data_IF_269075636082
#
_entry.id   IF_269075636082
#
_cell.length_a   1.000
_cell.length_b   1.000
_cell.length_c   1.000
_cell.angle_alpha   90.00
_cell.angle_beta   90.00
_cell.angle_gamma   90.00
#
_symmetry.space_group_name_H-M   'P 1'
#
loop_
_entity.id
_entity.type
_entity.pdbx_description
1 polymer ?
#
# COMPACT_ATOMS: atom_id res chain seq x y z
N UNK A 1 4.21 19.36 0.00
CA UNK A 1 5.40 19.86 -0.23
C UNK A 1 5.40 20.82 -1.84
N UNK A 2 5.99 21.43 -2.48
CA UNK A 2 6.12 22.44 -2.75
C UNK A 2 6.61 21.92 -4.47
N UNK A 3 5.70 21.00 -5.27
CA UNK A 3 6.28 20.46 -6.20
C UNK A 3 6.15 21.63 -7.57
N UNK A 4 5.93 22.87 -7.34
CA UNK A 4 5.70 23.96 -8.32
C UNK A 4 7.06 24.05 -8.58
N UNK A 5 7.99 24.35 -7.76
CA UNK A 5 9.16 24.83 -8.53
C UNK A 5 9.83 23.81 -9.71
N UNK A 6 9.36 22.91 -9.53
CA UNK A 6 9.89 21.43 -10.84
C UNK A 6 8.74 21.80 -12.11
N UNK A 7 8.20 22.26 -11.78
CA UNK A 7 7.16 22.02 -12.77
C UNK A 7 7.08 23.55 -13.49
N UNK A 8 7.54 24.71 -12.65
CA UNK A 8 7.59 25.85 -13.16
C UNK A 8 8.23 25.87 -14.19
N UNK A 9 9.61 25.40 -14.38
CA UNK A 9 10.66 25.63 -15.68
C UNK A 9 10.65 24.13 -16.63
N UNK A 10 9.76 23.38 -16.99
CA UNK A 10 9.35 22.83 -17.94
C UNK A 10 10.51 22.43 -17.72
N UNK A 11 11.82 21.62 -17.30
CA UNK A 11 12.59 21.12 -17.60
C UNK A 11 12.64 19.37 -16.83
N UNK A 12 11.59 19.12 -16.37
CA UNK A 12 11.63 17.51 -15.78
C UNK A 12 10.28 17.11 -16.35
N UNK A 13 10.52 15.81 -16.66
CA UNK A 13 9.44 14.86 -17.39
C UNK A 13 8.48 14.90 -16.48
N UNK A 14 7.43 14.72 -16.50
CA UNK A 14 5.98 14.51 -15.79
C UNK A 14 5.75 13.21 -15.45
N UNK A 15 6.33 12.09 -15.22
CA UNK A 15 6.72 10.80 -14.91
C UNK A 15 7.72 10.84 -13.58
N UNK A 16 8.56 11.98 -13.94
CA UNK A 16 9.82 12.33 -12.98
C UNK A 16 9.14 13.18 -11.70
N UNK A 17 8.17 13.88 -11.93
CA UNK A 17 7.69 14.55 -11.11
C UNK A 17 6.12 13.53 -10.33
N UNK A 18 5.38 13.24 -10.98
CA UNK A 18 4.72 11.69 -10.33
C UNK A 18 5.40 10.64 -9.46
N UNK A 19 6.53 10.52 -9.57
CA UNK A 19 7.09 9.41 -9.01
C UNK A 19 7.85 10.30 -7.48
N UNK A 20 8.18 11.43 -7.98
CA UNK A 20 8.66 12.58 -6.48
C UNK A 20 8.01 12.59 -5.64
N UNK A 21 6.42 13.02 -6.36
CA UNK A 21 4.70 13.30 -5.58
C UNK A 21 4.99 12.34 -5.01
N UNK A 22 4.78 10.64 -5.39
CA UNK A 22 4.41 9.71 -4.70
C UNK A 22 5.05 9.05 -3.75
N UNK A 23 6.44 9.28 -4.19
CA UNK A 23 7.56 9.30 -3.17
C UNK A 23 7.15 10.13 -1.63
N UNK A 24 7.18 11.44 -1.77
CA UNK A 24 6.57 12.27 -0.48
C UNK A 24 5.40 11.88 0.18
N UNK A 25 4.74 11.79 -0.57
CA UNK A 25 2.81 11.31 -0.32
C UNK A 25 3.09 10.00 0.63
N UNK A 26 3.92 8.82 -0.44
CA UNK A 26 4.01 7.69 0.28
C UNK A 26 4.37 7.95 1.80
N UNK A 27 5.37 8.43 1.84
CA UNK A 27 6.17 8.63 3.33
C UNK A 27 5.71 9.16 4.30
N UNK A 28 5.15 10.48 3.82
CA UNK A 28 3.70 10.73 5.17
C UNK A 28 2.87 10.38 5.45
N UNK A 29 2.28 10.03 4.21
CA UNK A 29 0.69 8.93 4.27
C UNK A 29 1.06 7.78 5.13
N UNK A 30 2.22 6.90 4.84
CA UNK A 30 2.42 5.71 5.94
C UNK A 30 2.86 6.14 7.25
N UNK A 31 3.59 7.65 7.78
CA UNK A 31 3.64 7.86 8.79
C UNK A 31 1.87 8.10 10.14
N UNK A 32 0.96 8.79 8.86
CA UNK A 32 0.00 9.24 9.68
C UNK A 32 -0.90 8.16 9.73
N UNK A 33 -0.79 7.00 8.89
CA UNK A 33 -1.25 5.94 9.38
C UNK A 33 -1.03 5.13 9.65
N UNK A 34 0.39 4.79 9.99
CA UNK A 34 0.51 3.70 10.85
C UNK A 34 1.60 4.13 12.68
N UNK A 35 1.44 5.20 12.31
CA UNK A 35 2.25 5.68 14.07
C UNK A 35 1.11 5.99 14.97
N UNK A 36 0.13 6.20 14.49
CA UNK A 36 -0.96 6.44 15.97
C UNK A 36 -1.28 5.02 16.46
N UNK A 37 -1.65 3.73 15.82
CA UNK A 37 -2.26 2.72 16.04
C UNK A 37 -0.93 1.88 16.91
N UNK A 38 0.55 2.03 16.21
CA UNK A 38 1.83 1.52 16.78
C UNK A 38 2.02 1.55 18.19
N UNK A 39 1.85 3.45 18.21
CA UNK A 39 1.69 4.51 19.52
C UNK A 39 0.71 3.53 20.65
N UNK A 40 -0.21 3.58 20.03
CA UNK A 40 -1.55 2.95 20.98
C UNK A 40 -0.63 1.74 21.35
N UNK A 41 -0.02 0.69 20.51
CA UNK A 41 0.13 -0.55 21.22
C UNK A 41 1.47 -0.47 22.03
N UNK A 42 2.22 -0.04 22.00
CA UNK A 42 3.57 0.37 22.12
C UNK A 42 3.46 1.30 23.31
N UNK A 43 2.79 2.00 23.42
CA UNK A 43 2.35 2.88 24.78
C UNK A 43 1.18 2.52 25.95
N UNK A 44 0.53 2.27 25.24
CA UNK A 44 -0.68 1.41 25.76
C UNK A 44 -1.89 2.78 26.16
N UNK A 45 -1.39 3.61 24.71
CA UNK A 45 -2.18 5.57 25.00
C UNK A 45 -3.51 5.14 23.84
N UNK A 46 -4.80 5.33 23.58
CA UNK A 46 -5.49 5.17 23.09
C UNK A 46 -5.32 6.20 22.16
N UNK A 47 -5.87 5.90 21.12
CA UNK A 47 -5.11 7.14 19.99
C UNK A 47 -6.43 8.30 20.30
N UNK A 48 -7.65 8.00 20.16
CA UNK A 48 -8.26 9.56 20.88
C UNK A 48 -7.79 10.38 22.03
N UNK A 49 -6.59 9.80 22.99
CA UNK A 49 -5.86 10.41 23.65
C UNK A 49 -4.35 10.94 23.24
N UNK A 50 -3.83 10.62 21.83
CA UNK A 50 -2.66 11.37 21.60
C UNK A 50 -2.48 12.44 20.84
N UNK A 51 -3.55 12.94 21.11
CA UNK A 51 -3.75 14.60 20.70
C UNK A 51 -3.67 15.21 19.30
N UNK A 52 -3.27 14.07 18.49
CA UNK A 52 -3.70 14.34 16.88
C UNK A 52 -4.63 14.50 16.14
N UNK A 53 -5.68 14.92 16.91
CA UNK A 53 -7.17 15.62 16.68
C UNK A 53 -7.69 14.50 15.86
N UNK A 54 -8.60 14.39 14.61
CA UNK A 54 -9.26 13.25 14.27
C UNK A 54 -8.40 12.51 13.44
N UNK A 55 -7.92 11.28 14.14
CA UNK A 55 -7.37 10.35 13.07
C UNK A 55 -8.04 9.78 11.99
N UNK A 56 -9.61 9.13 12.17
CA UNK A 56 -9.96 8.63 11.08
C UNK A 56 -10.41 9.38 10.49
N UNK A 57 -10.26 10.83 10.12
CA UNK A 57 -10.34 12.04 9.01
C UNK A 57 -9.13 12.27 8.67
N UNK A 58 -8.38 11.90 8.64
CA UNK A 58 -6.75 12.63 8.21
C UNK A 58 -6.51 12.03 6.89
N UNK A 59 -7.10 11.15 6.41
CA UNK A 59 -6.75 10.32 5.00
C UNK A 59 -8.19 11.24 4.11
N UNK A 60 -9.07 12.11 5.00
CA UNK A 60 -10.39 12.05 3.68
C UNK A 60 -9.73 13.07 3.21
N UNK A 61 -10.22 13.08 1.86
CA UNK A 61 -9.92 14.12 0.32
C UNK A 61 -8.95 13.44 -0.02
N UNK A 62 -7.55 12.52 0.55
CA UNK A 62 -6.64 12.24 -0.02
C UNK A 62 -7.34 11.15 -1.40
N UNK A 63 -6.86 11.90 -2.53
CA UNK A 63 -6.54 11.03 -3.63
C UNK A 63 -5.84 9.90 -4.08
N UNK A 64 -6.26 8.45 -4.08
CA UNK A 64 -5.03 7.33 -4.72
C UNK A 64 -4.44 8.24 -6.09
N UNK A 65 -3.28 7.91 -6.16
CA UNK A 65 -2.49 7.90 -7.27
C UNK A 65 -2.60 6.74 -8.21
N UNK A 66 -2.49 6.43 -9.54
CA UNK A 66 -3.17 5.58 -10.43
C UNK A 66 -2.03 5.51 -11.87
N UNK A 67 -1.28 6.60 -11.78
CA UNK A 67 -0.19 6.60 -12.96
C UNK A 67 0.83 5.56 -12.83
N UNK A 68 1.33 4.64 -13.95
CA UNK A 68 2.77 4.46 -14.25
C UNK A 68 3.65 4.79 -13.50
N UNK A 69 4.38 5.94 -13.20
CA UNK A 69 5.43 6.06 -12.18
C UNK A 69 4.81 6.29 -10.77
N UNK A 70 3.63 6.79 -10.50
CA UNK A 70 3.31 7.01 -9.34
C UNK A 70 3.39 5.48 -8.23
N UNK A 71 3.25 4.35 -9.15
CA UNK A 71 3.07 2.65 -8.79
C UNK A 71 4.84 2.24 -9.07
N UNK A 72 5.20 2.63 -9.97
CA UNK A 72 6.45 2.52 -9.73
C UNK A 72 7.00 2.43 -8.55
N UNK A 73 6.95 3.59 -7.24
CA UNK A 73 7.16 4.04 -6.47
C UNK A 73 7.18 3.03 -5.04
N UNK A 74 8.26 2.49 -4.72
CA UNK A 74 8.16 1.41 -3.30
C UNK A 74 7.53 1.96 -2.01
N UNK A 75 7.88 3.29 -1.74
CA UNK A 75 7.28 4.34 -0.59
C UNK A 75 5.89 4.10 -0.97
N UNK A 76 5.18 4.72 -1.82
CA UNK A 76 3.92 4.80 -2.48
C UNK A 76 3.37 3.36 -2.31
N UNK A 77 3.79 2.33 -3.17
CA UNK A 77 3.37 0.75 -2.54
C UNK A 77 3.20 0.38 -1.09
N UNK A 78 3.92 0.73 -0.58
CA UNK A 78 3.99 0.23 0.85
C UNK A 78 2.70 1.27 1.56
N UNK A 79 2.51 2.15 1.55
CA UNK A 79 1.43 2.91 1.87
C UNK A 79 0.23 2.00 0.89
N UNK A 80 0.15 2.13 0.25
CA UNK A 80 -0.94 1.18 -0.33
C UNK A 80 -1.59 0.22 0.35
N UNK A 81 -0.04 -0.96 1.12
CA UNK A 81 -0.82 -1.92 1.83
C UNK A 81 -1.29 -1.46 2.72
N UNK A 82 -1.06 -0.30 3.76
CA UNK A 82 -1.45 0.34 4.80
C UNK A 82 -2.45 0.77 4.48
N UNK A 83 -2.86 1.40 3.79
CA UNK A 83 -4.13 2.81 3.31
C UNK A 83 -5.82 1.18 3.87
N UNK A 84 -5.07 0.12 3.18
CA UNK A 84 -5.94 -0.84 3.40
C UNK A 84 -6.46 -0.97 4.43
N UNK A 85 -5.49 -1.63 5.43
CA UNK A 85 -5.58 -1.56 6.90
C UNK A 85 -6.36 -0.47 7.58
N UNK A 86 -5.67 1.21 7.36
CA UNK A 86 -6.17 2.28 7.70
C UNK A 86 -7.52 2.14 7.58
N UNK A 87 -8.01 2.16 6.25
CA UNK A 87 -9.75 2.19 5.82
C UNK A 87 -10.39 1.46 6.69
N UNK A 88 -10.40 0.08 6.51
CA UNK A 88 -10.86 -1.32 6.82
C UNK A 88 -11.16 -0.98 8.68
N UNK A 89 -10.04 -0.15 9.60
CA UNK A 89 -9.98 -0.26 10.84
C UNK A 89 -11.04 1.23 10.75
N UNK A 90 -10.97 1.98 10.02
CA UNK A 90 -12.02 3.21 9.98
C UNK A 90 -13.12 3.04 10.05
N UNK A 91 -13.67 1.89 9.24
CA UNK A 91 -15.00 1.30 9.01
C UNK A 91 -15.40 0.72 9.84
N UNK A 92 -14.42 0.27 10.68
CA UNK A 92 -14.65 -0.60 11.73
C UNK A 92 -15.13 0.10 13.30
N UNK A 93 -14.31 1.31 13.30
CA UNK A 93 -14.33 1.89 14.23
C UNK A 93 -15.61 2.60 14.19
N UNK A 94 -16.15 3.00 12.95
CA UNK A 94 -17.65 3.68 12.93
C UNK A 94 -18.66 2.97 13.39
N UNK A 95 -18.64 1.44 13.26
CA UNK A 95 -19.53 0.61 13.67
C UNK A 95 -18.96 0.09 15.35
N UNK A 96 -18.41 0.82 16.12
CA UNK A 96 -17.75 0.47 17.41
C UNK A 96 -17.12 -0.90 17.55
N UNK A 97 -16.82 -1.82 16.06
CA UNK A 97 -15.83 -2.90 16.37
C UNK A 97 -14.62 -2.46 16.05
N UNK A 98 -13.50 -3.42 16.38
CA UNK A 98 -12.18 -3.37 15.81
C UNK A 98 -12.02 -4.22 14.98
N UNK A 99 -11.10 -3.92 14.26
CA UNK A 99 -10.83 -4.36 12.48
C UNK A 99 -9.28 -5.37 13.01
N UNK A 100 -9.72 -6.29 12.74
CA UNK A 100 -8.73 -7.23 12.63
C UNK A 100 -7.37 -7.65 11.89
N UNK A 101 -6.18 -7.35 11.32
CA UNK A 101 -5.37 -7.66 10.15
C UNK A 101 -5.72 -9.18 10.40
N UNK A 102 -5.32 -10.08 8.75
CA UNK A 102 -5.19 -11.30 8.39
C UNK A 102 -3.90 -11.42 9.01
N UNK A 103 -3.75 -12.67 9.78
CA UNK A 103 -2.64 -13.46 10.07
C UNK A 103 -1.92 -14.54 8.69
N UNK A 104 -2.87 -14.62 8.23
CA UNK A 104 -2.75 -15.71 6.79
C UNK A 104 -2.42 -14.60 5.84
N UNK A 105 -1.81 -15.20 4.77
CA UNK A 105 -1.19 -14.49 3.35
C UNK A 105 -1.65 -14.93 3.10
N UNK A 106 -2.94 -15.54 2.67
CA UNK A 106 -3.75 -15.81 1.75
C UNK A 106 -4.88 -15.15 1.98
N UNK A 107 -5.28 -14.96 3.25
CA UNK A 107 -6.62 -14.13 3.47
C UNK A 107 -5.87 -12.34 3.25
N UNK A 108 -4.69 -12.34 3.59
CA UNK A 108 -4.18 -10.86 3.28
C UNK A 108 -4.36 -10.57 1.69
N UNK A 109 -3.59 -11.46 1.17
CA UNK A 109 -4.18 -11.35 -0.82
C UNK A 109 -5.61 -10.87 -1.05
N UNK A 110 -6.46 -11.83 -0.47
CA UNK A 110 -7.80 -12.10 -1.09
C UNK A 110 -8.86 -10.48 -0.86
N UNK A 111 -7.61 -10.21 0.48
CA UNK A 111 -8.33 -9.02 1.29
C UNK A 111 -7.90 -7.40 0.42
N UNK A 112 -6.72 -7.28 -0.17
CA UNK A 112 -6.35 -6.48 -0.94
C UNK A 112 -6.62 -6.76 -2.66
N UNK A 113 -6.88 -8.18 -3.31
CA UNK A 113 -7.28 -8.05 -4.13
C UNK A 113 -8.64 -7.64 -4.00
N UNK A 114 -9.38 -7.52 -3.17
CA UNK A 114 -10.85 -7.01 -3.37
C UNK A 114 -10.93 -5.56 -3.24
N UNK A 115 -10.31 -5.28 -2.14
CA UNK A 115 -9.99 -3.93 -2.45
C UNK A 115 -9.88 -2.84 -2.76
N UNK A 116 -9.08 -3.24 -3.94
CA UNK A 116 -8.73 -2.65 -4.88
C UNK A 116 -8.38 -2.97 -6.13
N UNK A 117 -8.63 -1.98 -7.97
CA UNK A 117 -8.86 -2.55 -8.38
C UNK A 117 -7.73 -2.10 -9.90
N UNK A 118 -7.59 -2.94 -10.68
CA UNK A 118 -6.55 -2.20 -11.98
C UNK A 118 -5.15 -2.28 -11.55
N UNK A 119 -4.80 -1.36 -11.94
CA UNK A 119 -2.69 -1.05 -12.20
C UNK A 119 -3.05 -0.83 -10.20
N UNK A 120 -3.85 -0.40 -9.21
CA UNK A 120 -3.34 -0.56 -7.83
C UNK A 120 -3.26 -1.78 -7.40
N UNK A 121 -4.53 -2.74 -8.36
CA UNK A 121 -4.69 -3.98 -7.38
C UNK A 121 -3.08 -4.84 -7.65
N UNK A 122 -2.97 -4.97 -9.02
CA UNK A 122 -1.56 -5.24 -9.56
C UNK A 122 -0.04 -5.15 -8.61
N UNK A 123 0.31 -3.78 -8.56
CA UNK A 123 1.27 -3.58 -7.85
C UNK A 123 1.45 -4.08 -5.88
N UNK A 124 -0.13 -3.69 -5.54
CA UNK A 124 0.03 -4.50 -4.31
C UNK A 124 0.09 -5.82 -4.19
N UNK A 125 -0.98 -6.40 -4.79
CA UNK A 125 -0.57 -8.04 -4.80
C UNK A 125 1.09 -8.62 -5.60
N UNK A 126 1.54 -7.96 -6.33
CA UNK A 126 3.15 -8.15 -6.57
C UNK A 126 3.82 -7.92 -5.63
N UNK A 127 3.72 -6.84 -4.99
CA UNK A 127 4.50 -6.48 -3.53
C UNK A 127 4.39 -7.31 -2.16
N UNK A 128 3.20 -7.35 -2.54
CA UNK A 128 2.84 -8.89 -1.44
C UNK A 128 3.69 -10.33 -1.78
N UNK A 129 3.46 -10.39 -2.78
CA UNK A 129 4.13 -11.81 -3.55
C UNK A 129 5.70 -11.63 -3.37
N UNK A 130 6.33 -10.57 -3.34
CA UNK A 130 7.62 -10.42 -4.20
C UNK A 130 8.32 -10.26 -2.47
N UNK A 131 8.06 -9.22 -1.69
CA UNK A 131 8.14 -9.83 0.30
C UNK A 131 7.98 -11.09 0.59
N UNK A 132 7.23 -12.09 0.33
CA UNK A 132 7.23 -12.77 0.94
C UNK A 132 8.02 -14.16 0.40
N UNK A 133 8.20 -14.02 -0.92
CA UNK A 133 9.86 -14.56 -1.57
C UNK A 133 11.13 -14.63 -1.28
N UNK A 134 11.31 -12.55 -1.15
CA UNK A 134 12.26 -12.44 -0.50
C UNK A 134 12.09 -12.99 0.95
N UNK A 135 11.52 -12.55 1.68
CA UNK A 135 11.05 -13.30 3.40
C UNK A 135 11.76 -14.34 3.42
N UNK A 136 12.36 -15.33 2.33
CA UNK A 136 12.77 -16.98 2.84
C UNK A 136 11.78 -17.86 3.04
N UNK A 137 10.49 -17.28 3.25
CA UNK A 137 9.51 -18.32 3.92
C UNK A 137 9.15 -19.58 2.88
N UNK A 138 8.23 -20.20 3.33
CA UNK A 138 7.78 -21.82 2.30
C UNK A 138 7.10 -21.19 1.24
N UNK A 139 7.88 -21.34 0.29
CA UNK A 139 7.81 -20.98 -1.27
C UNK A 139 6.93 -21.61 -1.90
N UNK A 140 6.03 -23.14 -1.21
CA UNK A 140 5.35 -24.06 -2.01
C UNK A 140 3.96 -23.34 -2.03
N UNK A 141 4.01 -22.56 -0.54
CA UNK A 141 2.93 -22.07 -0.25
C UNK A 141 2.08 -20.59 -1.04
N UNK A 142 3.26 -20.02 -1.73
CA UNK A 142 2.69 -18.75 -2.61
C UNK A 142 2.38 -18.96 -3.91
N UNK A 143 3.11 -20.49 -4.03
CA UNK A 143 2.78 -20.74 -5.61
C UNK A 143 1.41 -20.66 -6.45
N UNK A 144 0.49 -20.91 -5.70
CA UNK A 144 -1.23 -21.04 -5.39
C UNK A 144 -1.73 -19.37 -5.87
N UNK A 145 -1.02 -18.45 -5.18
CA UNK A 145 -1.23 -16.97 -4.98
C UNK A 145 -0.50 -16.04 -6.69
N UNK A 146 0.80 -17.17 -6.69
CA UNK A 146 1.22 -16.32 -7.94
C UNK A 146 0.67 -17.00 -9.38
N UNK A 147 0.23 -17.93 -9.33
CA UNK A 147 -1.11 -18.21 -10.67
C UNK A 147 -2.36 -17.70 -10.04
N UNK A 148 -2.55 -17.44 -9.10
CA UNK A 148 -3.79 -16.70 -9.33
C UNK A 148 -3.97 -15.38 -9.90
N UNK A 149 -2.86 -15.01 -8.94
CA UNK A 149 -2.38 -13.32 -9.29
C UNK A 149 -1.84 -13.17 -10.78
N UNK A 150 -1.44 -13.77 -11.92
CA UNK A 150 -0.58 -13.94 -13.30
C UNK A 150 -2.18 -14.56 -13.70
N UNK A 151 -3.20 -14.68 -13.42
CA UNK A 151 -3.92 -15.61 -14.62
C UNK A 151 -5.32 -13.98 -14.13
N UNK A 152 -5.31 -13.32 -13.35
CA UNK A 152 -6.46 -12.70 -13.00
C UNK A 152 -6.35 -11.49 -12.42
N UNK A 153 -5.06 -10.42 -12.60
CA UNK A 153 -4.71 -9.53 -11.43
C UNK A 153 -3.64 -8.75 -11.95
N UNK A 154 -2.79 -9.31 -12.77
CA UNK A 154 -1.59 -9.29 -13.18
C UNK A 154 -1.49 -8.27 -15.11
N UNK A 155 -1.81 -6.72 -14.58
CA UNK A 155 -1.89 -5.56 -15.68
C UNK A 155 -0.46 -5.63 -16.14
N UNK A 156 0.31 -5.27 -15.57
CA UNK A 156 1.67 -4.96 -15.84
C UNK A 156 2.73 -6.60 -16.01
N UNK A 157 2.99 -6.80 -17.18
CA UNK A 157 3.52 -7.82 -17.79
C UNK A 157 4.94 -8.43 -16.69
N UNK A 158 5.60 -7.43 -17.32
CA UNK A 158 7.06 -7.30 -16.33
C UNK A 158 7.43 -7.99 -14.80
N UNK A 159 6.12 -7.72 -14.21
CA UNK A 159 5.97 -7.78 -12.69
C UNK A 159 5.88 -9.81 -12.68
N UNK A 160 4.90 -10.26 -13.56
CA UNK A 160 4.77 -11.68 -13.75
C UNK A 160 6.39 -12.35 -14.31
N UNK A 161 7.09 -11.39 -15.55
CA UNK A 161 8.19 -11.87 -15.61
C UNK A 161 9.33 -11.45 -14.68
N UNK A 162 9.32 -10.71 -13.28
CA UNK A 162 10.27 -10.91 -12.50
C UNK A 162 10.08 -11.53 -11.10
N UNK A 163 8.47 -12.17 -11.02
CA UNK A 163 8.31 -13.13 -10.17
C UNK A 163 8.84 -14.64 -10.63
N UNK A 164 9.07 -14.69 -12.05
CA UNK A 164 9.40 -15.95 -12.78
C UNK A 164 10.69 -16.04 -12.36
N UNK A 165 11.74 -14.78 -12.60
CA UNK A 165 12.98 -14.74 -12.55
C UNK A 165 13.40 -15.16 -11.15
N UNK A 166 12.63 -14.52 -9.63
CA UNK A 166 13.20 -14.98 -8.48
C UNK A 166 13.00 -16.44 -7.76
N UNK A 167 12.32 -16.84 -8.73
CA UNK A 167 11.79 -18.37 -8.46
C UNK A 167 12.29 -19.21 -9.16
N UNK A 168 13.21 -18.98 -10.11
CA UNK A 168 14.56 -19.76 -10.39
C UNK A 168 15.89 -20.72 -9.63
#
# INVERSE_FOLDING_TARGET
CNNRFLIAEGKVADDVVNYVSAESEGLAYTSFVEYPPMYEETRKMPIGEQGIGDYWNIMNGCKLRNDAASLSCPDYCSFLLLNMAYTKSKQAHEKGEKYQRPDKLEDMFAQLASFYDGARRDVVLYSVITNYIQGGKEIERIEPLIKEYKEKYCVDKRHAEIIDAIMQ
#
